data_IF_210032840503
#
_entry.id   IF_210032840503
#
_cell.length_a   1.000
_cell.length_b   1.000
_cell.length_c   1.000
_cell.angle_alpha   90.00
_cell.angle_beta   90.00
_cell.angle_gamma   90.00
#
_symmetry.space_group_name_H-M   'P 1'
#
loop_
_entity.id
_entity.type
_entity.pdbx_description
1 polymer ?
#
# COMPACT_ATOMS: atom_id res chain seq x y z
N UNK A 1 -3.06 12.82 0.94
CA UNK A 1 -3.44 12.64 -0.40
C UNK A 1 -4.91 12.70 -0.68
N UNK A 2 -5.48 12.67 -2.42
CA UNK A 2 -6.94 12.08 -2.39
C UNK A 2 -7.09 11.49 -4.32
N UNK A 3 -8.15 10.90 -4.28
CA UNK A 3 -8.07 10.04 -5.67
C UNK A 3 -9.50 10.39 -5.62
N UNK A 4 -9.89 10.74 -7.39
CA UNK A 4 -11.18 10.17 -8.01
C UNK A 4 -11.01 9.52 -9.36
N UNK A 5 -11.71 8.20 -9.32
CA UNK A 5 -11.42 7.24 -10.73
C UNK A 5 -12.68 7.20 -10.73
N UNK A 6 -12.56 6.83 -12.23
CA UNK A 6 -13.72 6.93 -13.32
C UNK A 6 -13.84 5.15 -13.71
N UNK A 7 -14.78 4.43 -12.59
CA UNK A 7 -15.28 3.29 -12.90
C UNK A 7 -16.44 2.96 -14.08
N UNK A 8 -16.86 1.68 -14.61
CA UNK A 8 -17.55 2.32 -15.67
C UNK A 8 -19.08 2.43 -15.41
N UNK A 9 -19.60 2.56 -14.27
CA UNK A 9 -20.49 3.11 -13.90
C UNK A 9 -20.94 3.68 -12.43
N UNK A 10 -19.88 4.22 -11.85
CA UNK A 10 -19.52 4.80 -10.73
C UNK A 10 -18.25 5.57 -10.73
N UNK A 11 -18.07 6.53 -9.79
CA UNK A 11 -17.13 7.41 -9.41
C UNK A 11 -16.52 7.05 -7.99
N UNK A 12 -15.15 6.22 -8.13
CA UNK A 12 -15.04 6.09 -6.37
C UNK A 12 -13.74 7.41 -6.47
N UNK A 13 -14.32 8.12 -5.19
CA UNK A 13 -13.67 9.49 -4.36
C UNK A 13 -13.35 9.02 -3.17
N UNK A 14 -12.02 9.71 -2.78
CA UNK A 14 -11.12 9.33 -1.64
C UNK A 14 -10.12 9.91 -1.37
N UNK A 15 -9.68 9.88 -0.33
CA UNK A 15 -8.86 10.52 0.94
C UNK A 15 -7.60 9.51 1.35
N UNK A 16 -6.69 9.72 1.33
CA UNK A 16 -5.43 8.99 2.25
C UNK A 16 -4.67 10.08 2.70
N UNK A 17 -4.15 10.08 4.30
CA UNK A 17 -3.81 10.36 5.19
C UNK A 17 -3.22 9.47 6.06
N UNK A 18 -1.49 10.03 6.45
CA UNK A 18 -1.23 9.34 7.97
C UNK A 18 -1.77 9.15 9.09
N UNK A 19 -2.14 8.13 9.41
CA UNK A 19 -3.03 7.99 10.89
C UNK A 19 -1.92 9.33 11.97
N UNK A 20 -0.60 8.91 11.64
CA UNK A 20 -0.27 9.88 12.99
C UNK A 20 -0.82 11.41 12.73
N UNK A 21 -1.16 12.28 11.43
CA UNK A 21 -1.63 13.30 11.00
C UNK A 21 -2.73 13.69 11.34
N UNK A 22 -3.71 12.88 11.09
CA UNK A 22 -4.82 12.63 11.84
C UNK A 22 -5.32 12.66 13.36
N UNK A 23 -4.31 11.79 14.04
CA UNK A 23 -3.92 12.02 15.66
C UNK A 23 -3.58 13.45 15.75
N UNK A 24 -2.99 14.16 14.87
CA UNK A 24 -1.95 15.10 15.47
C UNK A 24 -3.26 16.48 15.29
N UNK A 25 -3.69 16.07 14.24
CA UNK A 25 -4.53 17.27 13.73
C UNK A 25 -5.79 17.70 14.15
N UNK A 26 -6.59 16.23 15.28
CA UNK A 26 -7.97 16.17 15.50
C UNK A 26 -9.37 15.90 14.43
N UNK A 27 -8.42 16.39 12.68
CA UNK A 27 -9.58 16.05 12.30
C UNK A 27 -10.13 14.38 11.75
N UNK A 28 -11.33 14.69 11.76
CA UNK A 28 -12.31 13.13 11.20
C UNK A 28 -12.19 13.05 9.96
N UNK A 29 -11.69 12.00 9.11
CA UNK A 29 -11.36 11.22 8.36
C UNK A 29 -12.18 11.93 7.19
N UNK A 30 -13.85 11.42 7.96
CA UNK A 30 -15.00 11.64 7.19
C UNK A 30 -14.95 13.16 6.76
N UNK A 31 -14.68 14.29 7.72
CA UNK A 31 -14.94 15.60 7.51
C UNK A 31 -13.86 15.93 6.41
N UNK A 32 -12.95 15.73 6.59
CA UNK A 32 -12.09 15.86 5.32
C UNK A 32 -12.35 15.22 3.81
N UNK A 33 -12.97 14.03 3.93
CA UNK A 33 -13.43 13.36 3.17
C UNK A 33 -14.50 14.37 2.81
N UNK A 34 -15.50 14.79 3.22
CA UNK A 34 -16.67 15.86 2.86
C UNK A 34 -15.55 17.18 2.14
N UNK A 35 -14.88 18.13 2.94
CA UNK A 35 -14.22 19.02 2.52
C UNK A 35 -13.60 18.93 1.36
N UNK A 36 -13.18 17.83 0.91
CA UNK A 36 -12.26 17.17 -0.47
C UNK A 36 -13.59 16.97 -1.74
N UNK A 37 -14.83 16.71 -1.33
CA UNK A 37 -15.73 16.48 -1.97
C UNK A 37 -16.40 17.87 -2.74
N UNK A 38 -16.70 18.76 -1.58
CA UNK A 38 -16.92 20.29 -1.42
C UNK A 38 -15.86 20.95 -2.48
N UNK A 39 -14.75 20.80 -2.84
CA UNK A 39 -13.75 21.29 -3.43
C UNK A 39 -14.16 22.05 -5.04
N UNK A 40 -13.85 23.20 -5.39
CA UNK A 40 -14.55 23.96 -6.60
C UNK A 40 -14.45 23.02 -7.72
N UNK A 41 -13.11 22.35 -7.93
CA UNK A 41 -12.56 21.44 -9.08
C UNK A 41 -12.98 20.22 -8.85
N UNK A 42 -13.99 20.04 -7.38
CA UNK A 42 -14.37 18.34 -7.36
C UNK A 42 -15.85 18.37 -7.68
N UNK A 43 -16.43 19.05 -6.63
CA UNK A 43 -17.91 19.47 -6.49
C UNK A 43 -18.70 19.35 -8.02
N UNK A 44 -18.42 20.00 -8.98
CA UNK A 44 -19.27 19.78 -10.36
C UNK A 44 -19.29 18.31 -10.79
N UNK A 45 -18.00 17.69 -10.97
CA UNK A 45 -17.66 16.16 -11.11
C UNK A 45 -19.05 15.38 -9.89
N UNK A 46 -19.43 15.70 -9.33
CA UNK A 46 -20.11 14.69 -8.31
C UNK A 46 -21.54 15.49 -8.62
N UNK A 47 -21.81 16.59 -9.21
CA UNK A 47 -23.07 17.15 -9.10
C UNK A 47 -24.08 16.36 -9.57
N UNK A 48 -25.38 15.99 -8.77
CA UNK A 48 -26.43 14.77 -8.71
C UNK A 48 -26.41 13.38 -8.75
N UNK A 49 -24.61 13.31 -8.29
CA UNK A 49 -24.47 11.69 -8.21
C UNK A 49 -25.00 11.38 -6.48
N UNK A 50 -25.34 10.43 -6.42
CA UNK A 50 -25.55 9.65 -5.07
C UNK A 50 -24.52 8.58 -4.53
N UNK A 51 -24.17 8.49 -3.39
CA UNK A 51 -23.19 7.84 -2.49
C UNK A 51 -23.75 6.42 -2.35
N UNK A 52 -23.04 5.60 -3.00
CA UNK A 52 -23.23 3.48 -3.62
C UNK A 52 -22.83 3.32 -1.89
N UNK A 53 -21.74 3.61 -1.51
CA UNK A 53 -21.03 2.95 -0.49
C UNK A 53 -20.12 3.78 0.03
N UNK A 54 -19.67 3.58 0.93
CA UNK A 54 -18.55 3.83 2.29
C UNK A 54 -17.07 3.11 2.86
N UNK A 55 -16.71 3.40 2.69
CA UNK A 55 -15.38 2.26 2.95
C UNK A 55 -14.25 2.72 3.41
N UNK A 56 -13.78 2.57 4.31
CA UNK A 56 -12.74 2.94 5.22
C UNK A 56 -11.07 1.47 5.11
N UNK A 57 -9.82 1.98 4.94
CA UNK A 57 -9.30 0.98 5.07
C UNK A 57 -7.54 1.71 5.18
N UNK A 58 -6.65 0.74 5.52
CA UNK A 58 -5.33 1.08 6.22
C UNK A 58 -4.69 0.84 5.28
N UNK A 59 -3.64 1.83 4.84
CA UNK A 59 -2.66 1.39 3.82
C UNK A 59 -0.89 1.40 4.37
N UNK A 60 -0.29 -0.09 4.31
CA UNK A 60 0.85 0.26 5.09
C UNK A 60 1.96 1.05 4.27
N UNK A 61 2.29 1.96 5.38
CA UNK A 61 3.10 2.87 4.78
C UNK A 61 4.83 3.15 5.40
N UNK A 62 5.15 1.62 6.82
CA UNK A 62 6.21 1.75 7.10
C UNK A 62 7.68 1.24 5.97
N UNK A 63 6.83 0.77 4.70
CA UNK A 63 7.77 0.45 3.92
C UNK A 63 8.90 -0.37 3.69
N UNK A 64 10.00 -0.32 3.34
CA UNK A 64 10.79 -0.92 3.43
C UNK A 64 11.73 -1.46 5.00
N UNK A 65 12.02 -0.61 5.86
CA UNK A 65 12.15 -0.31 7.10
C UNK A 65 11.71 -1.13 8.29
N UNK A 66 10.21 -1.51 7.84
CA UNK A 66 9.01 -2.06 8.52
C UNK A 66 8.36 -3.45 8.38
N UNK A 67 9.41 -3.97 7.50
CA UNK A 67 9.24 -5.53 6.41
C UNK A 67 9.35 -6.13 7.60
N UNK A 68 8.52 -7.23 7.75
CA UNK A 68 8.82 -8.05 8.98
C UNK A 68 9.25 -9.52 8.48
N UNK A 69 9.62 -10.06 9.20
CA UNK A 69 9.81 -11.75 9.20
C UNK A 69 8.91 -12.15 8.06
N UNK A 70 9.33 -12.19 7.06
CA UNK A 70 8.70 -13.05 5.79
C UNK A 70 8.27 -14.61 5.36
N UNK A 71 8.79 -15.28 6.14
CA UNK A 71 9.07 -16.52 5.75
C UNK A 71 9.20 -17.44 7.57
N UNK A 72 8.90 -18.59 7.32
CA UNK A 72 9.74 -19.35 8.69
C UNK A 72 8.57 -20.97 8.73
N UNK A 73 9.04 -21.54 9.62
CA UNK A 73 8.38 -23.07 9.28
C UNK A 73 7.13 -23.19 8.96
N UNK A 74 6.79 -23.78 7.15
CA UNK A 74 5.49 -24.23 7.08
C UNK A 74 4.54 -22.40 6.98
N UNK A 75 5.27 -21.73 7.07
CA UNK A 75 4.70 -20.24 6.61
C UNK A 75 5.76 -19.02 5.75
N UNK A 76 4.86 -18.39 4.89
CA UNK A 76 4.65 -17.42 4.18
C UNK A 76 4.16 -16.25 4.25
N UNK A 77 5.06 -14.93 4.14
CA UNK A 77 4.26 -13.85 4.21
C UNK A 77 4.37 -13.10 2.80
N UNK A 78 2.93 -12.36 2.62
CA UNK A 78 3.01 -11.82 1.29
C UNK A 78 1.90 -10.65 0.88
N UNK A 79 1.40 -9.40 0.48
CA UNK A 79 0.97 -8.35 0.27
C UNK A 79 1.25 -7.27 1.43
N UNK A 80 0.24 -6.68 1.79
CA UNK A 80 0.16 -5.71 2.92
C UNK A 80 0.74 -6.07 4.17
N UNK A 81 0.71 -7.54 4.68
CA UNK A 81 1.10 -8.21 5.27
C UNK A 81 2.52 -8.39 6.15
N UNK A 82 3.03 -7.90 4.65
CA UNK A 82 4.85 -8.50 4.46
C UNK A 82 5.07 -6.52 3.94
N UNK A 83 4.34 -5.94 4.82
CA UNK A 83 4.33 -4.14 4.52
C UNK A 83 4.97 -3.79 2.98
N UNK A 84 4.01 -4.89 1.70
CA UNK A 84 4.75 -4.87 0.05
C UNK A 84 3.52 -3.82 -0.66
N UNK A 85 3.98 -2.62 -0.10
CA UNK A 85 2.93 -1.39 -0.43
C UNK A 85 4.01 0.29 -0.74
N UNK A 86 3.91 0.54 -2.00
CA UNK A 86 4.46 1.88 -2.27
C UNK A 86 3.03 3.04 -2.66
N UNK A 87 3.45 3.61 -1.65
CA UNK A 87 2.09 4.43 -1.71
C UNK A 87 2.29 5.99 -2.51
N UNK A 88 3.80 6.27 -2.60
CA UNK A 88 3.52 7.45 -3.62
C UNK A 88 3.69 6.88 -5.33
N UNK A 89 3.50 6.02 -5.46
CA UNK A 89 2.96 5.16 -7.02
C UNK A 89 1.63 4.61 -6.87
N UNK A 90 1.03 4.81 -5.82
CA UNK A 90 -0.07 3.98 -5.64
C UNK A 90 0.00 2.19 -6.24
N UNK A 91 0.97 1.81 -5.83
CA UNK A 91 1.14 0.44 -6.06
C UNK A 91 1.12 -0.46 -4.78
N UNK A 92 0.52 -1.49 -4.87
CA UNK A 92 -0.11 -2.46 -3.69
C UNK A 92 -0.18 -3.56 -4.16
N UNK A 93 -1.69 -3.48 -4.68
CA UNK A 93 -2.17 -4.74 -5.54
C UNK A 93 -1.46 -5.47 -6.55
N UNK A 94 -0.18 -4.63 -7.51
CA UNK A 94 1.06 -5.06 -8.40
C UNK A 94 1.88 -6.02 -7.41
N UNK A 95 2.29 -5.50 -6.15
CA UNK A 95 3.14 -6.40 -5.26
C UNK A 95 2.75 -7.10 -4.48
N UNK A 96 1.27 -7.21 -3.87
CA UNK A 96 0.63 -8.51 -3.59
C UNK A 96 0.54 -9.58 -4.42
N UNK A 97 0.32 -8.78 -5.24
CA UNK A 97 0.00 -10.53 -6.54
C UNK A 97 1.38 -10.86 -6.89
N UNK A 98 2.42 -10.33 -7.19
CA UNK A 98 3.20 -10.87 -7.37
C UNK A 98 4.40 -11.38 -6.20
N UNK A 99 4.13 -10.59 -4.79
CA UNK A 99 4.92 -11.68 -3.53
C UNK A 99 3.79 -12.98 -3.78
N UNK A 100 2.90 -12.96 -3.85
CA UNK A 100 1.67 -14.20 -3.93
C UNK A 100 2.15 -15.11 -4.51
N UNK A 101 2.67 -14.26 -6.40
CA UNK A 101 3.24 -15.37 -7.38
C UNK A 101 4.13 -16.07 -7.07
N UNK A 102 5.16 -15.43 -6.11
CA UNK A 102 6.58 -15.90 -5.88
C UNK A 102 6.37 -16.79 -4.88
N UNK A 103 5.88 -16.46 -3.80
CA UNK A 103 5.50 -17.59 -2.41
C UNK A 103 5.06 -18.87 -3.10
N UNK A 104 4.10 -18.75 -3.95
CA UNK A 104 3.41 -19.56 -4.83
C UNK A 104 4.51 -20.78 -5.30
N UNK A 105 5.11 -20.22 -6.58
CA UNK A 105 6.39 -20.72 -7.25
C UNK A 105 7.95 -21.33 -6.53
N UNK A 106 7.95 -20.85 -4.99
CA UNK A 106 8.74 -21.46 -3.69
C UNK A 106 8.42 -22.61 -3.09
N UNK A 107 6.39 -22.83 -3.37
CA UNK A 107 5.98 -23.46 -2.49
C UNK A 107 6.12 -25.08 -3.38
N UNK A 108 5.80 -24.69 -4.58
CA UNK A 108 5.58 -25.74 -5.98
C UNK A 108 7.31 -26.15 -6.47
N UNK A 109 8.46 -25.21 -5.74
CA UNK A 109 9.60 -25.90 -6.15
C UNK A 109 9.92 -26.79 -4.96
N UNK A 110 9.75 -26.52 -4.01
CA UNK A 110 9.33 -27.19 -2.93
C UNK A 110 9.10 -28.07 -2.85
N UNK A 111 8.18 -28.33 -3.01
CA UNK A 111 6.58 -29.64 -3.35
C UNK A 111 7.65 -30.76 -4.68
N UNK A 112 7.96 -30.36 -5.91
CA UNK A 112 8.23 -30.84 -6.80
C UNK A 112 9.90 -31.95 -6.17
N UNK A 113 10.96 -30.58 -5.41
CA UNK A 113 11.55 -31.33 -5.12
C UNK A 113 12.12 -32.52 -3.76
N UNK A 114 10.96 -32.95 -3.50
CA UNK A 114 10.51 -33.35 -2.17
C UNK A 114 11.04 -32.70 -0.91
N UNK A 115 10.93 -31.21 -1.00
CA UNK A 115 11.51 -30.39 0.15
C UNK A 115 10.90 -30.38 1.05
N UNK A 116 11.15 -30.73 2.57
CA UNK A 116 9.84 -30.12 3.48
C UNK A 116 9.43 -28.51 3.76
N UNK A 117 8.96 -28.22 3.85
CA UNK A 117 8.93 -26.58 4.45
C UNK A 117 9.43 -26.05 5.37
N UNK A 118 10.86 -25.88 5.34
CA UNK A 118 11.53 -25.63 6.46
C UNK A 118 11.85 -24.08 6.11
N UNK A 119 11.92 -23.67 7.08
CA UNK A 119 12.39 -22.30 7.49
C UNK A 119 14.03 -21.81 6.42
N UNK A 120 14.73 -23.03 6.19
CA UNK A 120 16.25 -22.59 5.31
C UNK A 120 15.29 -23.14 3.77
N UNK A 121 14.40 -23.94 3.75
CA UNK A 121 13.70 -24.10 2.00
C UNK A 121 13.19 -23.25 1.43
N UNK A 122 12.34 -22.01 2.69
CA UNK A 122 11.52 -21.23 2.46
C UNK A 122 12.30 -20.36 2.01
N UNK A 123 13.61 -19.81 2.68
CA UNK A 123 14.53 -18.56 2.64
C UNK A 123 14.31 -18.37 1.10
N UNK A 124 14.41 -19.36 0.05
CA UNK A 124 14.26 -19.03 -1.37
C UNK A 124 13.15 -17.95 -1.98
N UNK A 125 11.97 -17.95 -0.95
CA UNK A 125 11.23 -16.85 -1.53
C UNK A 125 11.97 -15.54 -1.32
N UNK A 126 12.29 -15.19 0.07
CA UNK A 126 12.88 -14.22 0.15
C UNK A 126 14.51 -13.99 -0.67
N UNK A 127 14.97 -14.70 -0.91
CA UNK A 127 15.74 -14.49 -2.26
C UNK A 127 15.15 -13.86 -3.40
N UNK A 128 14.46 -14.67 -4.21
CA UNK A 128 13.34 -14.27 -5.05
C UNK A 128 12.65 -12.71 -5.07
N UNK A 129 12.20 -12.22 -3.60
CA UNK A 129 11.70 -10.79 -3.84
C UNK A 129 13.08 -10.12 -3.83
N UNK A 130 14.03 -10.32 -3.27
CA UNK A 130 15.16 -9.12 -3.47
C UNK A 130 15.61 -9.18 -5.06
N UNK A 131 15.08 -9.98 -5.82
CA UNK A 131 15.57 -9.96 -7.04
C UNK A 131 14.07 -9.46 -8.04
N UNK A 132 13.59 -9.47 -7.63
CA UNK A 132 11.89 -9.24 -7.72
C UNK A 132 11.92 -7.12 -8.06
N UNK A 133 11.50 -6.39 -8.67
CA UNK A 133 10.58 -4.95 -8.51
C UNK A 133 10.28 -4.79 -7.27
N UNK A 134 9.63 -5.38 -6.82
CA UNK A 134 9.20 -5.13 -5.36
C UNK A 134 9.90 -4.76 -3.99
N UNK A 135 10.94 -5.55 -3.95
CA UNK A 135 12.24 -5.14 -3.05
C UNK A 135 12.87 -3.79 -3.58
N UNK A 136 13.50 -4.09 -4.88
CA UNK A 136 14.03 -2.90 -5.43
C UNK A 136 13.79 -1.34 -5.53
N UNK A 137 12.18 -1.48 -5.51
CA UNK A 137 11.53 -0.54 -5.59
C UNK A 137 11.11 0.27 -3.63
N UNK A 138 11.02 -0.45 -3.24
CA UNK A 138 10.61 -0.46 -1.73
C UNK A 138 11.68 0.03 -0.95
N UNK A 139 13.17 -0.62 -1.41
CA UNK A 139 14.66 -0.21 -1.04
C UNK A 139 14.45 1.11 -1.75
N UNK A 140 14.42 1.48 -2.90
CA UNK A 140 14.56 2.72 -3.60
C UNK A 140 13.94 4.19 -2.64
N UNK A 141 12.37 3.86 -2.01
CA UNK A 141 11.67 4.78 -1.25
C UNK A 141 11.55 4.68 0.12
N UNK A 142 13.04 3.93 0.61
CA UNK A 142 12.71 3.80 2.02
C UNK A 142 12.70 5.01 3.09
N UNK A 143 13.67 6.12 2.37
CA UNK A 143 14.03 7.41 3.71
C UNK A 143 12.81 8.62 3.13
N UNK A 144 11.73 8.13 2.34
CA UNK A 144 10.54 9.38 1.60
C UNK A 144 9.48 9.38 2.44
N UNK A 145 9.09 8.44 3.14
CA UNK A 145 7.77 8.98 4.13
C UNK A 145 8.68 9.92 5.51
N UNK A 146 9.94 9.71 6.05
CA UNK A 146 10.41 10.30 6.63
C UNK A 146 11.14 11.87 6.37
N UNK A 147 11.06 11.60 4.76
CA UNK A 147 11.59 13.19 3.79
C UNK A 147 10.20 13.96 4.11
N UNK A 148 9.03 13.27 3.94
CA UNK A 148 7.37 14.25 3.74
C UNK A 148 7.25 14.52 4.87
N UNK A 149 7.18 13.64 6.24
CA UNK A 149 6.90 14.23 7.54
C UNK A 149 7.93 15.47 8.25
N UNK A 150 9.16 15.56 7.88
CA UNK A 150 10.24 16.10 7.76
C UNK A 150 10.26 17.67 7.11
N UNK A 151 9.34 18.04 5.96
CA UNK A 151 9.17 18.58 4.90
C UNK A 151 7.69 19.12 4.30
N UNK A 152 6.86 19.21 5.78
CA UNK A 152 5.82 19.63 5.47
C UNK A 152 5.02 20.58 4.34
N UNK A 153 6.34 21.24 4.05
CA UNK A 153 6.05 22.20 2.98
C UNK A 153 5.55 21.61 1.40
N UNK A 154 5.96 20.80 1.04
CA UNK A 154 5.71 20.10 -0.21
C UNK A 154 4.26 19.89 -0.11
N UNK A 155 4.03 19.49 0.81
CA UNK A 155 2.13 19.66 0.80
C UNK A 155 1.01 20.76 1.46
N UNK A 156 1.99 21.45 2.00
CA UNK A 156 1.57 23.01 2.51
C UNK A 156 1.51 23.88 1.40
N UNK A 157 2.38 24.04 1.06
CA UNK A 157 2.55 25.46 0.46
C UNK A 157 2.73 25.27 -0.78
N UNK A 158 3.59 24.10 -1.29
CA UNK A 158 3.55 23.84 -2.94
C UNK A 158 2.53 23.03 -2.75
N UNK A 159 1.80 23.38 -4.13
CA UNK A 159 0.40 22.89 -4.71
C UNK A 159 0.79 21.02 -4.80
#
# INVERSE_FOLDING_TARGET
TAFLYTNTESLAVGIGCLVSDFKESGQSPVALLERFKRHPAIAPLLAGSEVKEYAAHLIPEGGYKAIPALYGDGWLVVGDAGQFVNALHREGSNMAMTTGRLAAETVIACRRAGLPMTTAHLARYHTALKESFVMKDLKKYRDLPDTFARNKQFITTYP
#
